data_IF_757885519774
#
_entry.id   IF_757885519774
#
_cell.length_a   1.000
_cell.length_b   1.000
_cell.length_c   1.000
_cell.angle_alpha   90.00
_cell.angle_beta   90.00
_cell.angle_gamma   90.00
#
_symmetry.space_group_name_H-M   'P 1'
#
loop_
_entity.id
_entity.type
_entity.pdbx_description
1 polymer ?
#
# COMPACT_ATOMS: atom_id res chain seq x y z
N UNK A 1 -14.01 -7.38 2.42
CA UNK A 1 -15.00 -6.78 3.04
C UNK A 1 -15.18 -4.74 3.83
N UNK A 2 -14.08 -4.56 3.99
CA UNK A 2 -13.64 -3.41 4.65
C UNK A 2 -13.51 -2.44 3.58
N UNK A 3 -12.89 -2.39 2.43
CA UNK A 3 -12.25 -1.94 1.28
C UNK A 3 -13.74 -1.85 0.23
N UNK A 4 -14.35 -2.37 0.20
CA UNK A 4 -15.91 -1.80 -0.42
C UNK A 4 -16.92 -1.53 0.75
N UNK A 5 -16.97 -0.78 1.48
CA UNK A 5 -17.71 0.04 2.32
C UNK A 5 -17.69 1.14 2.50
N UNK A 6 -17.07 1.92 1.42
CA UNK A 6 -16.53 3.01 1.80
C UNK A 6 -16.79 4.08 2.87
N UNK A 7 -16.21 3.60 4.27
CA UNK A 7 -15.98 4.20 4.99
C UNK A 7 -14.09 4.26 5.30
N UNK A 8 -13.55 3.91 4.49
CA UNK A 8 -11.96 3.97 4.18
C UNK A 8 -11.94 4.84 2.92
N UNK A 9 -10.70 5.32 2.72
CA UNK A 9 -9.97 5.98 1.45
C UNK A 9 -8.86 5.68 2.45
N UNK A 10 -8.10 4.92 1.53
CA UNK A 10 -6.76 4.19 1.59
C UNK A 10 -5.47 4.78 0.38
N UNK A 11 -4.66 5.09 0.57
CA UNK A 11 -3.01 5.27 -0.51
C UNK A 11 -2.26 4.28 -0.09
N UNK A 12 -1.27 3.85 -1.04
CA UNK A 12 -0.20 3.19 -0.37
C UNK A 12 1.10 3.60 -1.18
N UNK A 13 1.98 3.98 -0.52
CA UNK A 13 3.06 4.06 -1.06
C UNK A 13 4.43 3.38 -0.80
N UNK A 14 4.24 2.65 -1.89
CA UNK A 14 5.53 1.57 -2.36
C UNK A 14 6.63 1.96 -2.49
N UNK A 15 7.26 2.98 -1.65
CA UNK A 15 8.90 3.58 -1.37
C UNK A 15 9.85 3.63 -0.77
N UNK A 16 9.06 3.32 0.70
CA UNK A 16 9.54 2.76 1.76
C UNK A 16 10.80 3.57 2.25
N UNK A 17 12.24 3.01 2.59
CA UNK A 17 13.29 3.48 3.12
C UNK A 17 14.19 3.96 1.81
N UNK A 18 13.79 3.67 0.47
CA UNK A 18 14.34 3.83 -0.75
C UNK A 18 14.97 5.25 -0.76
N UNK A 19 15.87 5.37 -1.89
CA UNK A 19 16.66 6.55 -2.01
C UNK A 19 16.48 6.63 -3.78
N UNK A 20 16.57 8.19 -4.47
CA UNK A 20 16.82 8.32 -5.96
C UNK A 20 17.86 9.22 -6.08
N UNK A 21 18.18 8.81 -7.45
CA UNK A 21 18.83 9.89 -7.84
C UNK A 21 18.54 9.96 -9.34
N UNK A 22 18.92 11.20 -10.19
CA UNK A 22 18.92 11.24 -11.19
C UNK A 22 20.09 10.84 -12.32
N UNK A 23 19.55 10.53 -13.01
CA UNK A 23 20.38 9.89 -14.24
C UNK A 23 19.94 10.28 -15.87
N UNK A 24 20.44 11.63 -16.14
CA UNK A 24 19.66 11.85 -17.17
C UNK A 24 18.28 12.35 -17.24
N UNK A 25 17.41 11.69 -17.87
CA UNK A 25 16.28 11.48 -18.35
C UNK A 25 15.28 10.19 -17.29
N UNK A 26 16.41 10.20 -16.22
CA UNK A 26 15.68 8.28 -15.54
C UNK A 26 16.08 8.99 -13.71
N UNK A 27 15.07 8.36 -12.92
CA UNK A 27 15.36 8.13 -12.05
C UNK A 27 15.77 6.50 -11.43
N UNK A 28 17.10 6.82 -11.05
CA UNK A 28 17.76 6.14 -10.07
C UNK A 28 17.53 5.81 -8.67
N UNK A 29 16.51 4.15 -8.38
CA UNK A 29 16.31 3.69 -7.06
C UNK A 29 17.11 2.64 -6.66
N UNK A 30 18.07 3.16 -5.33
CA UNK A 30 17.99 2.17 -4.44
C UNK A 30 17.28 1.99 -3.31
N UNK A 31 17.24 0.56 -3.13
CA UNK A 31 16.21 0.13 -1.76
C UNK A 31 17.22 -0.60 -1.07
N UNK A 32 16.51 -0.75 0.17
CA UNK A 32 17.02 -1.00 1.41
C UNK A 32 17.57 -2.41 1.14
N UNK A 33 16.76 -3.39 1.04
CA UNK A 33 17.06 -4.78 0.28
C UNK A 33 17.21 -4.97 -0.78
N UNK A 34 18.00 -4.26 -1.65
CA UNK A 34 18.36 -4.25 -2.92
C UNK A 34 17.74 -4.31 -4.19
N UNK A 35 17.79 -4.81 -5.49
CA UNK A 35 17.22 -4.58 -6.36
C UNK A 35 15.99 -5.19 -6.68
N UNK A 36 15.69 -5.95 -5.84
CA UNK A 36 14.27 -7.08 -5.60
C UNK A 36 12.88 -6.31 -5.00
N UNK A 37 13.54 -5.02 -3.93
CA UNK A 37 12.90 -4.49 -3.48
C UNK A 37 12.24 -3.64 -4.46
N UNK A 38 13.38 -2.99 -5.09
CA UNK A 38 12.75 -1.62 -6.17
C UNK A 38 11.76 -2.63 -7.04
N UNK A 39 12.25 -3.50 -7.52
CA UNK A 39 11.21 -4.18 -8.62
C UNK A 39 9.93 -4.40 -8.02
N UNK A 40 9.93 -4.85 -7.01
CA UNK A 40 8.43 -5.02 -6.35
C UNK A 40 7.78 -3.91 -6.16
N UNK A 41 8.27 -2.47 -5.60
CA UNK A 41 7.85 -1.45 -5.52
C UNK A 41 7.24 -0.97 -6.48
N UNK A 42 8.18 -0.69 -7.62
CA UNK A 42 7.55 -0.35 -8.93
C UNK A 42 6.43 -0.96 -9.61
N UNK A 43 6.43 -2.51 -9.39
CA UNK A 43 5.19 -3.39 -9.82
C UNK A 43 4.15 -2.78 -8.84
N UNK A 44 4.19 -2.54 -8.10
CA UNK A 44 3.34 -2.14 -6.67
C UNK A 44 3.00 -0.85 -7.34
N UNK A 45 4.00 -0.02 -7.38
CA UNK A 45 3.57 1.54 -8.13
C UNK A 45 2.51 1.20 -9.23
N UNK A 46 2.57 0.45 -9.97
CA UNK A 46 1.92 0.18 -11.72
C UNK A 46 0.20 -0.63 -11.03
N UNK A 47 0.69 -0.69 -10.20
CA UNK A 47 -0.97 -1.76 -10.05
C UNK A 47 -1.81 -0.85 -9.64
N UNK A 48 -1.12 -0.20 -8.36
CA UNK A 48 -1.74 0.74 -7.69
C UNK A 48 -2.45 2.10 -8.79
N UNK A 49 -1.45 2.57 -9.85
CA UNK A 49 -2.01 3.29 -11.01
C UNK A 49 -2.91 3.17 -11.95
N UNK A 50 -2.88 1.59 -11.90
CA UNK A 50 -3.87 0.54 -13.07
C UNK A 50 -5.31 0.71 -12.28
N UNK A 51 -4.99 -0.20 -11.05
CA UNK A 51 -6.19 -0.47 -10.08
C UNK A 51 -6.71 0.74 -9.49
N UNK A 52 -7.33 1.56 -9.58
CA UNK A 52 -7.48 2.88 -8.94
C UNK A 52 -8.45 2.76 -7.16
N UNK A 53 -9.29 1.87 -7.42
CA UNK A 53 -10.34 1.17 -6.14
C UNK A 53 -9.50 0.41 -4.83
N UNK A 54 -9.35 0.72 -3.96
CA UNK A 54 -9.08 -0.54 -3.01
C UNK A 54 -9.51 -1.66 -2.52
N UNK A 55 -10.52 -2.20 -3.34
CA UNK A 55 -10.87 -3.38 -3.26
C UNK A 55 -10.57 -4.08 -4.26
N UNK A 56 -9.90 -3.77 -5.31
CA UNK A 56 -8.96 -4.00 -6.37
C UNK A 56 -7.60 -4.30 -6.11
N UNK A 57 -6.65 -3.52 -5.98
CA UNK A 57 -5.48 -3.87 -5.95
C UNK A 57 -5.06 -4.30 -4.52
N UNK A 58 -5.80 -3.95 -3.41
CA UNK A 58 -5.20 -4.48 -1.91
C UNK A 58 -5.28 -6.00 -1.80
N UNK A 59 -6.27 -7.15 -2.57
CA UNK A 59 -5.61 -8.66 -2.89
C UNK A 59 -4.88 -8.49 -3.26
N UNK A 60 -3.97 -8.03 -4.70
CA UNK A 60 -3.07 -8.07 -5.34
C UNK A 60 -1.77 -7.73 -4.37
N UNK A 61 -1.40 -6.60 -3.70
CA UNK A 61 -0.45 -6.07 -2.99
C UNK A 61 -0.51 -7.30 -1.73
N UNK A 62 -1.68 -7.35 -1.05
CA UNK A 62 -1.60 -8.60 0.13
C UNK A 62 -1.08 -10.15 -0.43
N UNK A 63 -1.32 -10.40 -1.85
CA UNK A 63 -0.54 -12.02 -2.33
C UNK A 63 0.69 -11.25 -2.53
N UNK A 64 1.32 -10.16 -2.96
CA UNK A 64 2.79 -10.46 -3.59
C UNK A 64 3.58 -9.94 -2.32
N UNK A 65 2.81 -9.42 -1.25
CA UNK A 65 3.40 -9.17 0.31
C UNK A 65 3.76 -10.65 1.01
N UNK A 66 3.26 -11.53 0.20
CA UNK A 66 3.17 -13.06 1.35
C UNK A 66 4.63 -13.61 0.67
N UNK A 67 5.16 -13.01 -0.21
CA UNK A 67 6.56 -13.81 -0.99
C UNK A 67 6.69 -12.37 -2.17
N UNK A 68 7.32 -11.64 -1.97
CA UNK A 68 7.55 -10.40 -2.67
C UNK A 68 9.18 -10.86 -3.66
N UNK A 69 8.46 -10.93 -4.92
CA UNK A 69 9.20 -11.88 -6.31
C UNK A 69 8.47 -11.41 -7.21
N UNK A 70 8.91 -11.15 -8.46
CA UNK A 70 8.56 -11.01 -9.87
C UNK A 70 7.91 -12.09 -10.23
N UNK A 71 8.14 -13.52 -9.34
CA UNK A 71 7.54 -15.07 -10.27
C UNK A 71 5.59 -14.95 -9.43
N UNK A 72 6.16 -14.47 -7.98
CA UNK A 72 4.87 -14.23 -7.15
C UNK A 72 3.51 -13.23 -7.70
N UNK A 73 4.37 -12.10 -8.28
CA UNK A 73 3.28 -10.85 -8.67
C UNK A 73 2.61 -11.39 -9.81
N UNK A 74 3.20 -12.12 -10.94
CA UNK A 74 2.67 -13.01 -11.97
C UNK A 74 1.41 -13.99 -12.01
N UNK A 75 1.73 -14.69 -10.48
CA UNK A 75 0.99 -16.10 -10.02
C UNK A 75 -0.18 -15.18 -9.71
N UNK A 76 0.34 -13.83 -8.56
CA UNK A 76 -1.08 -13.13 -8.17
C UNK A 76 -1.76 -12.39 -8.82
N UNK A 77 -1.20 -11.99 -9.84
CA UNK A 77 -2.10 -11.50 -10.68
C UNK A 77 -2.91 -12.07 -12.02
N UNK A 78 -2.37 -13.72 -12.38
CA UNK A 78 -3.06 -15.02 -12.45
C UNK A 78 -4.07 -15.27 -11.83
N UNK A 79 -4.20 -15.40 -10.39
CA UNK A 79 -4.95 -15.83 -9.79
C UNK A 79 -6.10 -15.16 -9.25
N UNK A 80 -5.77 -13.32 -9.73
CA UNK A 80 -6.96 -12.54 -9.31
C UNK A 80 -7.91 -12.20 -10.42
N UNK A 81 -6.89 -12.63 -12.01
CA UNK A 81 -7.59 -12.69 -13.26
C UNK A 81 -7.18 -10.87 -13.61
N UNK A 82 -5.86 -10.39 -13.19
CA UNK A 82 -5.23 -9.36 -13.49
C UNK A 82 -4.52 -9.62 -14.84
N UNK A 83 -4.59 -9.03 -15.74
CA UNK A 83 -3.54 -8.79 -17.12
C UNK A 83 -2.27 -8.09 -16.67
N UNK A 84 -1.27 -9.59 -17.06
CA UNK A 84 0.00 -9.38 -16.60
C UNK A 84 0.84 -7.98 -17.86
N UNK A 85 0.32 -8.00 -18.81
CA UNK A 85 0.98 -7.48 -20.03
C UNK A 85 1.26 -6.02 -19.96
N UNK A 86 0.09 -5.00 -19.33
CA UNK A 86 0.19 -3.58 -19.07
C UNK A 86 0.49 -3.29 -17.70
N UNK A 87 0.89 -4.29 -16.80
CA UNK A 87 2.19 -4.16 -15.60
C UNK A 87 3.21 -4.36 -15.68
N UNK A 88 3.76 -5.55 -16.80
CA UNK A 88 4.88 -5.22 -16.73
C UNK A 88 5.70 -4.26 -17.94
N UNK A 89 4.54 -3.74 -19.02
CA UNK A 89 5.16 -2.23 -19.74
C UNK A 89 5.06 -1.28 -18.70
N UNK A 90 4.35 -0.90 -17.74
CA UNK A 90 4.44 -0.12 -16.63
C UNK A 90 5.93 -0.36 -15.78
N UNK A 91 5.70 -1.51 -15.32
CA UNK A 91 7.35 -1.34 -14.35
C UNK A 91 8.70 -0.90 -14.98
N UNK A 92 8.69 -1.99 -16.30
CA UNK A 92 9.78 -1.71 -17.22
C UNK A 92 9.89 -0.58 -17.72
N UNK A 93 8.70 0.27 -18.01
CA UNK A 93 8.85 1.38 -18.64
C UNK A 93 9.25 2.78 -18.20
N UNK A 94 9.36 3.96 -19.09
CA UNK A 94 9.13 5.07 -18.53
C UNK A 94 8.10 5.64 -17.42
N UNK A 95 6.94 5.14 -17.84
CA UNK A 95 5.64 5.23 -16.46
C UNK A 95 5.97 4.57 -15.29
N UNK A 96 6.10 3.51 -15.19
CA UNK A 96 6.82 2.79 -13.76
C UNK A 96 7.65 3.86 -13.08
N UNK A 97 8.79 4.46 -14.22
CA UNK A 97 10.07 4.83 -13.10
C UNK A 97 9.20 6.15 -12.95
N UNK A 98 8.27 6.92 -13.30
CA UNK A 98 7.57 8.35 -13.08
C UNK A 98 6.93 8.11 -11.83
N UNK A 99 5.94 7.08 -12.14
CA UNK A 99 4.98 6.55 -10.85
C UNK A 99 6.20 6.38 -9.25
N UNK A 100 7.21 5.92 -9.39
CA UNK A 100 8.05 5.66 -8.47
C UNK A 100 8.38 7.00 -8.17
N UNK A 101 8.81 7.80 -8.77
CA UNK A 101 9.55 9.04 -8.50
C UNK A 101 8.23 9.93 -7.62
N UNK A 102 7.13 9.33 -8.17
CA UNK A 102 5.98 10.25 -7.45
C UNK A 102 5.57 10.23 -6.26
N UNK A 103 5.96 8.73 -5.92
CA UNK A 103 5.61 7.69 -4.41
C UNK A 103 6.71 8.57 -3.96
N UNK A 104 8.39 8.50 -4.55
CA UNK A 104 9.25 9.23 -3.48
C UNK A 104 9.01 10.49 -3.07
N UNK A 105 8.63 11.68 -3.90
CA UNK A 105 8.19 13.17 -3.33
C UNK A 105 7.35 12.93 -2.05
N UNK A 106 5.73 12.18 -2.30
CA UNK A 106 4.68 11.92 -1.43
C UNK A 106 5.92 11.72 0.07
N UNK A 107 6.97 10.50 -0.29
CA UNK A 107 7.02 9.64 0.94
C UNK A 107 8.08 11.07 1.75
N UNK A 108 9.06 11.41 0.84
CA UNK A 108 10.08 12.50 1.58
C UNK A 108 9.48 13.66 1.97
N UNK A 109 7.78 14.34 1.70
CA UNK A 109 6.88 14.98 2.18
C UNK A 109 6.49 15.16 3.27
N UNK A 110 6.75 13.87 3.99
CA UNK A 110 6.05 13.44 5.57
C UNK A 110 6.46 14.44 6.18
N UNK A 111 5.45 14.90 7.01
CA UNK A 111 6.15 15.76 7.99
C UNK A 111 4.69 14.97 9.55
N UNK A 112 5.17 14.52 10.56
CA UNK A 112 7.32 14.66 10.33
C UNK A 112 7.48 13.10 9.57
N UNK A 113 8.95 13.06 9.58
CA UNK A 113 9.58 12.65 8.40
C UNK A 113 9.30 11.08 8.87
N UNK A 114 9.12 9.30 8.37
CA UNK A 114 9.13 8.87 8.31
C UNK A 114 10.30 8.01 8.62
N UNK A 115 10.10 7.15 10.54
CA UNK A 115 11.17 6.61 11.08
C UNK A 115 11.19 5.09 10.55
N UNK A 116 10.64 4.57 10.59
CA UNK A 116 10.41 2.82 10.31
C UNK A 116 8.98 2.93 9.35
N UNK A 117 9.11 1.55 8.46
CA UNK A 117 7.94 1.12 7.74
C UNK A 117 6.86 -0.11 8.05
N UNK A 118 5.88 -0.07 8.19
CA UNK A 118 5.02 1.38 7.45
C UNK A 118 5.14 1.41 8.18
N UNK A 119 4.63 3.33 7.76
CA UNK A 119 4.22 4.25 8.46
C UNK A 119 3.23 4.79 8.17
N UNK A 120 2.13 4.60 8.95
CA UNK A 120 0.35 5.29 8.87
C UNK A 120 0.05 6.44 9.09
N UNK A 121 -0.43 6.85 8.29
CA UNK A 121 -0.99 8.82 8.47
C UNK A 121 -2.60 8.59 8.41
N UNK A 122 -3.29 8.94 9.27
CA UNK A 122 -4.25 8.71 9.65
C UNK A 122 -4.99 10.17 9.26
N UNK A 123 -6.36 10.98 8.45
CA UNK A 123 -6.27 12.03 8.49
C UNK A 123 -5.20 13.05 8.45
N UNK A 124 -4.34 13.03 7.98
CA UNK A 124 -3.42 13.62 7.94
C UNK A 124 -2.46 13.43 9.04
N UNK A 125 -2.62 12.90 9.90
CA UNK A 125 -1.86 12.90 11.40
C UNK A 125 -1.37 11.47 11.33
N UNK A 126 0.22 11.75 12.20
CA UNK A 126 0.88 10.22 12.21
C UNK A 126 0.93 10.90 14.22
N UNK A 127 0.36 9.50 14.82
CA UNK A 127 0.93 9.40 16.08
C UNK A 127 1.28 7.61 16.66
N UNK A 128 1.95 7.70 17.72
CA UNK A 128 2.09 6.58 17.94
C UNK A 128 0.60 5.30 18.53
N UNK A 129 -0.43 6.29 18.71
CA UNK A 129 -1.38 5.74 18.93
C UNK A 129 -2.23 5.41 17.46
N UNK A 130 -2.09 5.79 16.56
CA UNK A 130 -2.57 5.48 15.35
C UNK A 130 -1.88 4.68 14.50
N UNK A 131 -0.57 5.05 14.66
CA UNK A 131 0.64 4.13 14.18
C UNK A 131 0.11 2.52 14.87
N UNK A 132 0.13 2.05 16.20
CA UNK A 132 -0.08 0.64 16.74
C UNK A 132 -1.55 0.38 17.02
N UNK A 133 -2.38 1.17 16.89
CA UNK A 133 -3.90 0.93 16.55
C UNK A 133 -4.26 0.14 15.04
N UNK A 134 -3.94 0.93 14.14
CA UNK A 134 -4.02 0.94 12.80
C UNK A 134 -2.90 -0.46 12.40
N UNK A 135 -1.83 -0.47 12.69
CA UNK A 135 -0.85 -1.91 12.80
C UNK A 135 -1.54 -3.00 13.31
N UNK A 136 -2.20 -3.28 14.46
CA UNK A 136 -2.82 -4.11 15.54
C UNK A 136 -3.98 -4.85 14.87
N UNK A 137 -4.65 -3.80 14.49
CA UNK A 137 -5.92 -4.12 13.53
C UNK A 137 -6.96 -2.64 13.15
N UNK A 138 -6.37 -2.88 11.47
CA UNK A 138 -6.89 -1.63 10.67
C UNK A 138 -8.47 -1.44 10.66
N UNK A 139 -9.42 -2.97 10.88
CA UNK A 139 -10.98 -3.01 10.75
C UNK A 139 -11.24 -2.24 12.04
N UNK A 140 -10.61 -2.55 13.34
CA UNK A 140 -11.47 -2.03 14.19
C UNK A 140 -10.94 -0.31 14.46
N UNK A 141 -9.42 -0.12 14.17
CA UNK A 141 -9.16 1.37 13.96
C UNK A 141 -10.01 2.21 13.35
N UNK A 142 -10.35 1.73 11.78
CA UNK A 142 -11.21 3.07 10.75
C UNK A 142 -12.64 2.24 11.28
N UNK A 143 -13.50 1.77 12.04
CA UNK A 143 -14.62 1.40 12.35
C UNK A 143 -14.74 2.47 13.86
N UNK A 144 -13.72 2.70 14.68
CA UNK A 144 -13.13 3.69 15.57
C UNK A 144 -13.44 4.79 15.40
N UNK A 145 -12.59 5.37 14.15
CA UNK A 145 -12.13 6.37 13.40
C UNK A 145 -13.46 7.06 13.13
N UNK A 146 -14.15 6.02 12.14
CA UNK A 146 -15.19 6.83 11.39
C UNK A 146 -16.81 7.09 12.30
N UNK A 147 -17.25 8.18 11.91
CA UNK A 147 -18.19 8.83 12.95
C UNK A 147 -19.38 8.93 12.17
N UNK A 148 -19.32 8.30 10.71
CA UNK A 148 -20.64 8.35 10.01
C UNK A 148 -21.45 6.95 10.48
N UNK A 149 -22.52 6.60 9.73
CA UNK A 149 -23.60 5.06 10.25
C UNK A 149 -22.27 4.24 9.85
N UNK A 150 -22.62 3.27 11.09
CA UNK A 150 -21.23 2.06 10.86
C UNK A 150 -21.89 1.28 10.15
N UNK A 151 -21.19 0.61 8.65
CA UNK A 151 -21.38 -0.57 8.24
C UNK A 151 -21.47 -1.99 9.02
N UNK A 152 -22.50 -3.20 8.76
CA UNK A 152 -22.14 -4.79 9.50
C UNK A 152 -21.04 -5.08 9.60
N UNK A 153 -20.07 -4.70 8.62
CA UNK A 153 -18.51 -5.02 9.27
C UNK A 153 -17.54 -4.39 10.72
N UNK A 154 -18.54 -3.57 10.96
CA UNK A 154 -18.13 -3.09 11.97
C UNK A 154 -18.74 -3.49 13.35
N UNK A 155 -19.76 -3.87 13.36
CA UNK A 155 -20.44 -4.79 14.19
C UNK A 155 -20.68 -6.06 14.94
N UNK A 156 -19.74 -6.83 13.81
CA UNK A 156 -18.62 -7.67 13.71
C UNK A 156 -17.28 -7.85 15.16
N UNK A 157 -17.10 -6.57 15.42
CA UNK A 157 -16.01 -6.22 15.84
C UNK A 157 -16.11 -6.48 16.96
N UNK A 158 -17.50 -5.52 17.80
CA UNK A 158 -18.19 -5.58 19.16
C UNK A 158 -18.32 -6.64 19.48
N UNK A 159 -18.34 -7.94 19.22
CA UNK A 159 -19.14 -8.88 19.43
C UNK A 159 -17.56 -9.97 20.05
N UNK A 160 -16.37 -9.67 19.57
CA UNK A 160 -15.65 -10.22 19.81
C UNK A 160 -14.69 -9.99 21.19
N UNK A 161 -15.09 -8.49 21.87
CA UNK A 161 -14.74 -8.13 23.40
C UNK A 161 -15.45 -9.19 24.40
N UNK A 162 -16.64 -9.38 23.73
CA UNK A 162 -17.67 -10.06 25.07
C UNK A 162 -16.90 -11.51 25.21
N UNK A 163 -16.23 -12.57 24.82
CA UNK A 163 -15.86 -13.67 24.89
C UNK A 163 -14.63 -13.67 25.84
N UNK A 164 -14.02 -12.33 26.40
CA UNK A 164 -12.63 -12.73 26.79
C UNK A 164 -13.05 -12.34 28.50
N UNK A 165 -13.54 -13.01 28.94
CA UNK A 165 -13.65 -12.92 30.73
C UNK A 165 -13.36 -14.76 31.22
#
# INVERSE_FOLDING_TARGET
KLFSTGIIDIGLYPYGNAVESQEGDKWVFQCQHGEAECQNNLIEACVLHMLSHPSQFMPFIYCLEQNPSLSNAMTCASKLKIEWAPISNCYNGTQGNHLMHELALETNALNPPHQFVPWIVANGQHTEEIQSSAQSDLLQFVCQTYTGVKPDVCQSTSQKRCYKN
#
